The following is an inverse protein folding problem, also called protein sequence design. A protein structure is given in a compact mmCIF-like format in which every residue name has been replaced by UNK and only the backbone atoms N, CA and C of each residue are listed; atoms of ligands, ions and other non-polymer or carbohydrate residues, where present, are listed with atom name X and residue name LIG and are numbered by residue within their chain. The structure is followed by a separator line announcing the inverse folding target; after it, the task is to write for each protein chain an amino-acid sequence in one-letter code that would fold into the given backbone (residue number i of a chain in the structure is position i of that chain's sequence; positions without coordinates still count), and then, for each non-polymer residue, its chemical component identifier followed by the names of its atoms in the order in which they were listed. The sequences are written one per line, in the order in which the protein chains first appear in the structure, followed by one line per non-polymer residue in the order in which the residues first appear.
data_IF_435796880408
#
_entry.id   IF_435796880408
#
_cell.length_a   1.000
_cell.length_b   1.000
_cell.length_c   1.000
_cell.angle_alpha   90.00
_cell.angle_beta   90.00
_cell.angle_gamma   90.00
#
_symmetry.space_group_name_H-M   'P 1'
#
loop_
_entity.id
_entity.type
_entity.pdbx_description
1 polymer ?
#
# COMPACT_ATOMS: atom_id res chain seq x y z
N UNK A 1 3.91 -7.86 6.93
CA UNK A 1 4.81 -6.54 6.31
C UNK A 1 4.94 -6.42 4.42
N UNK A 2 4.12 -6.87 3.95
CA UNK A 2 3.87 -6.74 2.79
C UNK A 2 3.46 -5.27 1.88
N UNK A 3 2.65 -4.51 3.07
CA UNK A 3 2.14 -3.18 2.58
C UNK A 3 3.28 -2.32 2.80
N UNK A 4 4.09 -2.29 3.80
CA UNK A 4 5.08 -1.02 3.95
C UNK A 4 5.77 -1.56 2.62
N UNK A 5 6.33 -2.46 2.23
CA UNK A 5 6.89 -2.74 0.98
C UNK A 5 5.96 -2.52 -0.54
N UNK A 6 4.82 -2.69 -0.63
CA UNK A 6 4.32 -1.87 -1.91
C UNK A 6 4.18 -0.74 -1.27
N UNK A 7 3.87 0.29 -0.74
CA UNK A 7 4.33 1.66 -0.48
C UNK A 7 5.25 1.94 -0.64
N UNK A 8 6.67 1.45 -0.31
CA UNK A 8 7.98 1.93 -0.48
C UNK A 8 8.03 2.06 -2.42
N UNK A 9 7.35 0.70 -2.61
CA UNK A 9 7.35 0.44 -4.11
C UNK A 9 6.48 1.56 -5.15
N UNK A 10 5.38 1.88 -4.56
CA UNK A 10 5.02 3.12 -5.08
C UNK A 10 5.75 4.76 -4.53
N UNK A 11 5.91 5.01 -3.99
CA UNK A 11 7.08 5.37 -3.57
C UNK A 11 7.62 5.88 -4.43
N UNK A 12 9.03 4.75 -4.73
CA UNK A 12 10.37 5.06 -5.53
C UNK A 12 9.48 4.71 -7.13
N UNK A 13 8.41 4.66 -7.36
CA UNK A 13 7.77 5.03 -8.57
C UNK A 13 7.09 6.19 -8.81
N UNK A 14 7.32 7.09 -7.60
CA UNK A 14 6.20 8.34 -8.04
C UNK A 14 5.02 8.02 -8.31
N UNK A 15 4.51 6.88 -7.86
CA UNK A 15 2.82 6.93 -8.01
C UNK A 15 2.18 7.12 -6.32
N UNK A 16 1.19 7.76 -6.27
CA UNK A 16 0.69 7.65 -5.28
C UNK A 16 0.53 6.66 -4.34
N UNK A 17 0.54 6.84 -2.90
CA UNK A 17 0.09 5.42 -2.13
C UNK A 17 -1.40 5.61 -1.64
N UNK A 18 -2.22 5.13 -2.51
CA UNK A 18 -3.44 4.99 -2.57
C UNK A 18 -4.13 3.55 -1.49
N UNK A 19 -5.50 3.73 -1.49
CA UNK A 19 -5.61 1.90 -1.10
C UNK A 19 -6.11 1.54 -2.42
N UNK A 20 -6.43 1.84 -3.50
CA UNK A 20 -6.25 0.75 -4.75
C UNK A 20 -4.97 0.29 -5.24
N UNK A 21 -4.16 1.62 -5.08
CA UNK A 21 -2.69 0.86 -5.80
C UNK A 21 -1.74 -0.10 -4.76
N UNK A 22 -1.96 0.23 -3.47
CA UNK A 22 -1.65 -0.68 -2.57
C UNK A 22 -2.20 -1.89 -2.82
N UNK A 23 -3.76 -2.00 -3.26
CA UNK A 23 -4.84 -3.14 -3.06
C UNK A 23 -3.87 -4.04 -4.35
N UNK A 24 -3.81 -3.25 -5.55
CA UNK A 24 -3.53 -3.77 -6.37
C UNK A 24 -2.17 -4.65 -6.62
N UNK A 25 -1.28 -4.28 -5.86
CA UNK A 25 -0.02 -4.48 -5.75
C UNK A 25 -0.15 -6.20 -4.58
N UNK A 26 -1.13 -5.88 -3.85
CA UNK A 26 -0.85 -6.98 -2.40
C UNK A 26 -1.46 -8.04 -3.35
N UNK A 27 -2.70 -7.64 -4.21
CA UNK A 27 -3.64 -8.87 -4.69
C UNK A 27 -2.68 -9.69 -5.79
N UNK A 28 -1.88 -8.37 -6.72
CA UNK A 28 -1.17 -9.36 -7.57
C UNK A 28 0.14 -10.51 -7.30
N UNK A 29 0.17 -9.77 -5.29
CA UNK A 29 1.36 -10.66 -5.20
C UNK A 29 1.26 -12.05 -4.73
N UNK A 30 -0.15 -12.34 -4.56
CA UNK A 30 -1.10 -13.39 -4.17
C UNK A 30 -1.11 -13.56 -2.66
N UNK A 31 -0.60 -12.52 -1.96
CA UNK A 31 -0.97 -12.21 -0.63
C UNK A 31 -2.11 -11.71 0.32
N UNK A 32 -2.78 -12.08 1.08
CA UNK A 32 -4.25 -11.92 1.96
C UNK A 32 -4.09 -10.25 2.08
N UNK A 33 -5.24 -10.00 1.37
CA UNK A 33 -5.91 -8.46 1.45
C UNK A 33 -6.21 -8.09 3.26
N UNK A 34 -5.78 -7.05 3.49
CA UNK A 34 -6.06 -6.76 4.98
C UNK A 34 -6.49 -4.91 4.44
N UNK A 35 -7.70 -4.71 4.65
CA UNK A 35 -8.16 -3.28 4.26
C UNK A 35 -7.88 -2.72 5.57
N UNK A 36 -8.04 -3.21 6.62
CA UNK A 36 -8.01 -2.37 7.82
C UNK A 36 -6.29 -1.97 7.60
N UNK A 37 -5.47 -2.77 7.45
CA UNK A 37 -3.97 -2.58 7.24
C UNK A 37 -3.98 -1.80 6.11
N UNK A 38 -4.27 -1.50 4.92
CA UNK A 38 -4.09 -0.99 3.75
C UNK A 38 -4.41 0.91 4.58
N UNK A 39 -5.84 0.65 4.99
CA UNK A 39 -6.24 2.07 5.69
C UNK A 39 -5.26 3.27 6.45
N UNK A 40 -4.71 2.07 7.50
CA UNK A 40 -4.03 2.39 8.56
C UNK A 40 -2.93 2.69 8.29
N UNK A 41 -2.37 2.32 6.90
CA UNK A 41 -0.62 2.40 5.86
C UNK A 41 -0.89 4.07 5.48
N UNK A 42 -2.24 4.17 4.58
CA UNK A 42 -2.24 5.42 3.64
C UNK A 42 -2.34 6.13 4.87
N UNK A 43 -3.36 6.47 5.84
CA UNK A 43 -3.61 7.29 6.78
C UNK A 43 -2.38 7.69 7.48
N UNK A 44 -1.72 7.15 7.87
CA UNK A 44 0.18 7.51 8.29
C UNK A 44 0.72 7.91 7.24
N UNK A 45 0.77 7.61 6.22
CA UNK A 45 0.99 8.32 5.23
C UNK A 45 0.59 9.71 4.64
N UNK A 46 -0.57 9.88 4.79
CA UNK A 46 -0.76 10.84 4.51
C UNK A 46 -1.06 12.63 5.04
N UNK A 47 -0.61 12.37 6.35
CA UNK A 47 0.62 13.30 7.31
C UNK A 47 1.96 13.91 6.71
N UNK A 48 2.46 12.71 5.80
CA UNK A 48 3.88 13.17 5.60
C UNK A 48 3.97 14.30 4.40
#
# INVERSE_FOLDING_TARGET
MEYVYAALMLHKLKKEITEENVTSIVKASGAELNEAKVKSLVASLADV
#
